data_IF_826619550268
#
_entry.id   IF_826619550268
#
_cell.length_a   1.000
_cell.length_b   1.000
_cell.length_c   1.000
_cell.angle_alpha   90.00
_cell.angle_beta   90.00
_cell.angle_gamma   90.00
#
_symmetry.space_group_name_H-M   'P 1'
#
loop_
_entity.id
_entity.type
_entity.pdbx_description
1 polymer ?
#
# COMPACT_ATOMS: atom_id res chain seq x y z
N UNK A 1 -4.09 -9.47 -8.40
CA UNK A 1 -5.61 -9.86 -7.42
C UNK A 1 -5.44 -8.70 -6.97
N UNK A 2 -7.12 -7.99 -6.59
CA UNK A 2 -7.33 -6.79 -5.81
C UNK A 2 -6.84 -7.04 -4.42
N UNK A 3 -6.04 -6.31 -3.79
CA UNK A 3 -5.68 -6.48 -2.18
C UNK A 3 -5.66 -4.53 -1.95
N UNK A 4 -6.49 -5.00 -1.12
CA UNK A 4 -6.94 -3.33 0.18
C UNK A 4 -5.41 -3.67 1.03
N UNK A 5 -4.78 -2.22 1.41
CA UNK A 5 -3.78 -2.19 2.33
C UNK A 5 -3.93 -1.25 3.30
N UNK A 6 -4.17 -1.57 4.55
CA UNK A 6 -4.52 -0.28 5.05
C UNK A 6 -3.40 -0.05 6.24
N UNK A 7 -3.74 1.05 6.36
CA UNK A 7 -1.99 1.81 7.36
C UNK A 7 -1.07 1.74 6.24
N UNK A 8 -1.34 2.12 4.81
CA UNK A 8 0.13 1.79 3.63
C UNK A 8 1.06 3.04 3.63
N UNK A 9 0.69 4.05 4.83
CA UNK A 9 1.52 5.73 4.85
C UNK A 9 2.52 5.28 6.09
N UNK A 10 2.69 3.90 6.85
CA UNK A 10 3.54 3.39 7.91
C UNK A 10 4.64 2.84 7.29
N UNK A 11 5.74 2.39 7.54
CA UNK A 11 7.04 1.77 7.08
C UNK A 11 6.25 0.72 6.36
N UNK A 12 5.75 -0.02 7.25
CA UNK A 12 5.94 -1.95 6.73
C UNK A 12 4.63 -1.15 5.93
N UNK A 13 3.51 -0.87 6.03
CA UNK A 13 2.40 -0.78 4.80
C UNK A 13 2.95 -0.61 3.79
N UNK A 14 4.09 0.52 3.79
CA UNK A 14 4.58 0.64 2.46
C UNK A 14 5.56 -0.51 1.98
N UNK A 15 6.22 -0.84 2.56
CA UNK A 15 6.93 -2.37 1.89
C UNK A 15 5.85 -2.80 1.09
N UNK A 16 5.16 -3.21 2.42
CA UNK A 16 4.02 -4.44 1.37
C UNK A 16 3.40 -3.64 0.13
N UNK A 17 2.86 -2.57 0.27
CA UNK A 17 2.36 -2.01 -1.11
C UNK A 17 2.91 -1.92 -2.34
N UNK A 18 4.57 -1.46 -2.37
CA UNK A 18 5.20 -1.83 -3.00
C UNK A 18 5.59 -3.18 -3.41
N UNK A 19 5.77 -4.22 -2.86
CA UNK A 19 5.63 -5.84 -2.85
C UNK A 19 4.97 -6.25 -3.72
N UNK A 20 3.55 -5.78 -3.46
CA UNK A 20 2.59 -6.18 -4.03
C UNK A 20 2.36 -5.92 -5.13
N UNK A 21 2.46 -4.49 -5.67
CA UNK A 21 2.19 -3.48 -7.31
C UNK A 21 3.62 -4.72 -7.86
N UNK A 22 4.47 -4.59 -7.39
CA UNK A 22 5.93 -5.05 -7.74
C UNK A 22 5.04 -6.45 -8.59
N UNK A 23 4.76 -7.46 -7.60
CA UNK A 23 4.00 -8.62 -8.31
C UNK A 23 3.01 -8.64 -9.26
N UNK A 24 2.28 -7.49 -9.41
CA UNK A 24 1.46 -7.44 -10.54
C UNK A 24 -0.35 -7.19 -10.31
N UNK A 25 -0.32 -6.76 -8.56
CA UNK A 25 -1.44 -6.79 -8.11
C UNK A 25 -2.23 -5.30 -8.21
N UNK A 26 -3.08 -5.22 -8.30
CA UNK A 26 -4.34 -3.97 -7.85
C UNK A 26 -4.42 -3.79 -6.69
N UNK A 27 -3.88 -2.63 -6.08
CA UNK A 27 -3.47 -2.48 -4.39
C UNK A 27 -4.28 -0.74 -4.23
N UNK A 28 -5.51 -0.65 -3.39
CA UNK A 28 -5.66 0.17 -2.80
C UNK A 28 -5.35 0.50 -1.83
N UNK A 29 -4.19 1.30 -1.36
CA UNK A 29 -3.41 1.67 -0.55
C UNK A 29 -4.50 2.48 0.50
N UNK A 30 -4.73 2.74 1.70
CA UNK A 30 -5.67 3.36 2.50
C UNK A 30 -4.86 3.72 3.91
N UNK A 31 -4.53 5.31 3.73
CA UNK A 31 -3.65 6.10 5.06
C UNK A 31 -4.52 6.90 5.76
N UNK A 32 -4.42 7.04 6.69
CA UNK A 32 -4.92 8.37 7.30
C UNK A 32 -4.44 9.83 7.07
N UNK A 33 -3.45 9.84 6.46
CA UNK A 33 -2.54 10.98 5.84
C UNK A 33 -2.38 10.51 3.97
N UNK A 34 -3.20 11.25 3.29
CA UNK A 34 -2.52 10.83 1.89
C UNK A 34 -1.46 11.34 1.14
N UNK A 35 -0.70 12.20 1.80
CA UNK A 35 0.48 13.20 2.09
C UNK A 35 1.87 11.57 2.11
N UNK A 36 1.26 11.05 3.22
CA UNK A 36 2.50 9.44 3.58
C UNK A 36 2.57 8.90 2.62
N UNK A 37 2.50 8.62 1.08
CA UNK A 37 2.41 7.87 0.08
C UNK A 37 3.96 6.86 0.51
N UNK A 38 3.58 5.56 0.11
CA UNK A 38 4.13 4.76 -0.22
C UNK A 38 5.34 5.03 -1.10
#
# INVERSE_FOLDING_TARGET
MKIAVVGAGGHIGSAVVREARERGHEVTAVARDASRRP
#
